data_IF_825349196099
#
_entry.id   IF_825349196099
#
_cell.length_a   1.000
_cell.length_b   1.000
_cell.length_c   1.000
_cell.angle_alpha   90.00
_cell.angle_beta   90.00
_cell.angle_gamma   90.00
#
_symmetry.space_group_name_H-M   'P 1'
#
loop_
_entity.id
_entity.type
_entity.pdbx_description
1 polymer ?
#
# COMPACT_ATOMS: atom_id res chain seq x y z
N UNK A 1 -6.79 -3.70 2.99
CA UNK A 1 -5.24 -3.29 2.06
C UNK A 1 -5.81 -1.91 1.58
N UNK A 2 -4.51 -1.12 2.41
CA UNK A 2 -4.38 0.12 1.44
C UNK A 2 -3.43 0.95 0.69
N UNK A 3 -3.75 1.33 -0.70
CA UNK A 3 -2.73 1.35 -1.75
C UNK A 3 -2.90 2.67 -1.93
N UNK A 4 -2.91 3.74 -1.26
CA UNK A 4 -3.85 5.28 -1.29
C UNK A 4 -3.46 5.67 -0.71
N UNK A 5 -4.30 7.17 -0.81
CA UNK A 5 -4.25 8.26 0.25
C UNK A 5 -4.78 7.84 1.62
N UNK A 6 -4.57 8.30 2.57
CA UNK A 6 -5.47 7.84 3.79
C UNK A 6 -7.06 8.64 3.89
N UNK A 7 -7.10 9.50 2.94
CA UNK A 7 -8.93 10.09 2.78
C UNK A 7 -10.00 9.24 3.40
N UNK A 8 -9.89 7.98 2.54
CA UNK A 8 -10.99 7.41 2.79
C UNK A 8 -10.83 6.77 4.60
N UNK A 9 -9.67 6.27 4.68
CA UNK A 9 -9.26 5.28 6.13
C UNK A 9 -9.96 6.54 7.13
N UNK A 10 -9.67 7.37 7.08
CA UNK A 10 -9.89 8.71 8.40
C UNK A 10 -11.11 9.01 8.07
N UNK A 11 -12.11 9.28 6.95
CA UNK A 11 -13.46 9.23 7.27
C UNK A 11 -13.92 8.46 7.77
N UNK A 12 -13.63 7.32 7.56
CA UNK A 12 -14.01 6.40 8.04
C UNK A 12 -13.83 6.02 10.13
N UNK A 13 -12.87 6.10 10.39
CA UNK A 13 -12.60 6.24 11.51
C UNK A 13 -12.85 7.47 12.34
N UNK A 14 -13.50 8.75 11.96
CA UNK A 14 -14.45 9.68 12.38
C UNK A 14 -15.72 9.84 12.12
N UNK A 15 -16.00 8.65 11.15
CA UNK A 15 -17.76 8.67 11.20
C UNK A 15 -18.54 7.69 12.32
N UNK A 16 -19.56 8.93 12.71
CA UNK A 16 -20.13 7.88 13.75
C UNK A 16 -21.32 7.38 12.97
N UNK A 17 -22.16 7.05 14.18
CA UNK A 17 -23.36 6.32 14.15
C UNK A 17 -24.34 6.67 13.59
N UNK A 18 -24.68 7.36 12.66
CA UNK A 18 -26.01 7.94 12.32
C UNK A 18 -26.50 7.93 11.23
N UNK A 19 -26.10 6.46 9.97
CA UNK A 19 -26.24 6.72 8.95
C UNK A 19 -27.10 5.55 9.36
N UNK A 20 -28.69 5.58 8.41
CA UNK A 20 -29.82 4.19 9.02
C UNK A 20 -28.70 3.17 8.77
N UNK A 21 -29.59 2.55 9.93
CA UNK A 21 -29.06 0.71 9.65
C UNK A 21 -27.36 0.86 10.20
N UNK A 22 -26.45 1.77 10.77
CA UNK A 22 -25.36 1.80 11.66
C UNK A 22 -25.44 1.88 13.26
N UNK A 23 -25.11 0.86 13.69
CA UNK A 23 -25.10 0.50 15.47
C UNK A 23 -23.93 0.92 16.07
N UNK A 24 -22.89 1.27 15.13
CA UNK A 24 -21.37 1.42 15.67
C UNK A 24 -20.72 2.64 14.82
N UNK A 25 -19.97 3.41 15.53
CA UNK A 25 -19.32 4.53 15.27
C UNK A 25 -18.26 3.57 13.71
N UNK A 26 -17.20 4.46 12.97
CA UNK A 26 -16.37 3.65 11.76
C UNK A 26 -15.33 2.86 12.83
N UNK A 27 -14.72 3.49 14.12
CA UNK A 27 -13.72 3.57 14.76
C UNK A 27 -14.54 1.79 15.46
N UNK A 28 -15.45 2.06 15.88
CA UNK A 28 -15.75 0.55 16.38
C UNK A 28 -16.17 -0.42 15.68
N UNK A 29 -16.41 -0.24 14.11
CA UNK A 29 -16.48 -1.25 13.20
C UNK A 29 -15.12 -1.52 12.83
N UNK A 30 -14.20 -1.08 12.72
CA UNK A 30 -12.69 -0.98 12.74
C UNK A 30 -12.13 -2.16 13.32
N UNK A 31 -12.60 -1.99 14.96
CA UNK A 31 -12.13 -2.75 15.65
C UNK A 31 -13.06 -4.26 15.61
N UNK A 32 -14.10 -4.35 14.88
CA UNK A 32 -15.03 -5.43 14.97
C UNK A 32 -14.53 -6.00 13.90
N UNK A 33 -14.43 -5.90 13.06
CA UNK A 33 -14.24 -6.20 11.59
C UNK A 33 -12.89 -6.03 10.80
N UNK A 34 -11.62 -5.28 11.40
CA UNK A 34 -10.46 -5.48 10.79
C UNK A 34 -9.76 -7.09 11.59
N UNK A 35 -9.53 -7.26 11.15
CA UNK A 35 -8.26 -8.49 11.45
C UNK A 35 -6.28 -7.78 11.74
N UNK A 36 -6.31 -6.86 10.17
CA UNK A 36 -5.40 -6.10 9.63
C UNK A 36 -5.16 -5.28 9.17
N UNK A 37 -4.16 -4.14 9.08
CA UNK A 37 -4.26 -3.19 8.18
C UNK A 37 -3.17 -3.30 7.03
N UNK A 38 -2.84 -3.61 6.14
CA UNK A 38 -1.85 -3.72 5.24
C UNK A 38 -1.33 -2.12 3.96
N UNK A 39 -0.58 -1.41 4.59
CA UNK A 39 -0.62 -0.23 3.88
C UNK A 39 0.51 -0.36 3.28
N UNK A 40 0.47 0.20 1.97
CA UNK A 40 1.81 0.60 0.84
C UNK A 40 1.51 2.25 1.26
N UNK A 41 2.75 2.19 1.50
CA UNK A 41 3.34 3.69 2.08
C UNK A 41 4.44 3.91 2.94
N UNK A 42 5.17 4.76 3.18
CA UNK A 42 6.10 5.27 3.87
C UNK A 42 7.45 4.97 3.56
N UNK A 43 9.09 4.91 3.96
CA UNK A 43 9.93 4.97 3.59
C UNK A 43 11.26 4.60 4.40
N UNK A 44 11.98 3.41 4.35
CA UNK A 44 13.06 3.15 5.29
C UNK A 44 14.47 3.97 5.43
N UNK A 45 14.55 4.75 3.98
CA UNK A 45 15.64 5.41 3.59
C UNK A 45 15.05 6.74 3.14
N UNK A 46 14.27 7.67 4.19
CA UNK A 46 14.12 8.91 3.38
C UNK A 46 15.28 9.91 3.21
N UNK A 47 15.81 10.72 1.77
CA UNK A 47 16.82 11.52 1.34
C UNK A 47 16.12 13.19 1.64
N UNK A 48 16.87 13.96 1.85
CA UNK A 48 16.58 15.83 2.21
C UNK A 48 15.19 15.90 0.84
N UNK A 49 15.68 15.96 -0.40
CA UNK A 49 15.20 16.03 -1.41
C UNK A 49 13.73 14.84 -1.47
N UNK A 50 13.21 13.88 -0.99
CA UNK A 50 12.54 13.43 -1.06
C UNK A 50 12.22 12.49 0.25
N UNK A 51 11.77 13.60 1.07
CA UNK A 51 11.56 13.15 2.26
C UNK A 51 10.17 12.24 3.01
N UNK A 52 9.20 12.16 1.74
CA UNK A 52 8.23 11.27 2.22
C UNK A 52 7.97 10.45 1.27
N UNK A 53 7.14 9.35 1.33
CA UNK A 53 6.39 8.68 0.32
C UNK A 53 5.00 9.04 -0.20
N UNK A 54 4.44 9.08 -1.27
CA UNK A 54 3.37 9.51 -2.15
C UNK A 54 2.21 9.16 -0.89
N UNK A 55 1.83 8.07 -0.89
CA UNK A 55 0.41 8.06 -0.09
C UNK A 55 0.61 8.13 1.15
N UNK A 56 2.04 8.89 1.65
CA UNK A 56 2.05 9.24 3.54
C UNK A 56 1.36 10.86 3.27
N UNK A 57 2.35 11.39 1.76
CA UNK A 57 2.43 13.15 2.35
C UNK A 57 2.29 13.78 0.50
N UNK A 58 1.95 12.71 -0.13
CA UNK A 58 1.68 13.00 -1.66
C UNK A 58 2.80 14.37 -2.14
N UNK A 59 2.31 15.00 -3.12
CA UNK A 59 2.99 16.40 -3.92
C UNK A 59 3.23 17.15 -2.09
N UNK A 60 2.99 17.12 -0.72
CA UNK A 60 2.90 18.17 0.61
C UNK A 60 4.52 17.39 1.04
N UNK A 61 5.34 17.38 0.20
CA UNK A 61 7.06 17.00 0.81
C UNK A 61 7.27 18.65 0.46
N UNK A 62 8.78 18.83 0.89
CA UNK A 62 9.26 20.17 0.42
C UNK A 62 8.81 20.87 -1.02
N UNK A 63 7.93 22.14 -0.68
CA UNK A 63 7.34 22.59 -1.89
C UNK A 63 5.75 21.98 -1.73
N UNK A 64 5.49 23.14 -0.67
CA UNK A 64 3.75 23.65 -0.03
C UNK A 64 3.00 24.14 -1.71
N UNK A 65 2.47 23.56 -2.02
CA UNK A 65 1.84 24.22 -3.46
C UNK A 65 0.91 23.21 -4.12
N UNK A 66 0.46 22.18 -3.91
CA UNK A 66 -0.80 21.54 -4.65
C UNK A 66 -2.30 21.55 -3.84
N UNK A 67 -2.45 22.69 -3.09
CA UNK A 67 -3.33 23.48 -2.86
C UNK A 67 -4.38 22.65 -1.58
N UNK A 68 -4.93 21.63 -2.13
CA UNK A 68 -6.18 20.97 -1.26
C UNK A 68 -5.32 19.55 -1.02
N UNK A 69 -4.23 19.26 -1.63
CA UNK A 69 -3.69 18.04 -1.50
C UNK A 69 -1.94 18.27 -0.22
N UNK A 70 -2.11 19.77 0.32
CA UNK A 70 -0.90 19.76 1.44
C UNK A 70 -1.10 19.13 2.51
N UNK A 71 -2.64 19.05 2.56
CA UNK A 71 -2.81 18.51 4.16
C UNK A 71 -2.76 16.73 3.83
N UNK A 72 -2.04 16.21 3.42
CA UNK A 72 -1.82 14.53 3.42
C UNK A 72 -1.34 14.20 4.39
N UNK A 73 -0.13 14.80 4.78
CA UNK A 73 0.68 14.28 6.15
C UNK A 73 -0.37 14.48 7.46
N UNK A 74 -0.74 15.46 7.49
CA UNK A 74 -1.83 15.73 8.37
C UNK A 74 -3.32 14.50 8.29
N UNK A 75 -3.20 14.04 7.17
CA UNK A 75 -4.68 13.16 7.01
C UNK A 75 -3.73 12.01 7.33
N UNK A 76 -2.16 11.41 6.99
CA UNK A 76 -2.13 10.52 7.23
C UNK A 76 -1.73 10.03 9.10
N UNK A 77 -1.30 11.14 9.48
CA UNK A 77 -0.83 10.84 10.93
C UNK A 77 -2.10 11.24 11.55
N UNK A 78 -3.24 11.78 11.22
CA UNK A 78 -4.29 11.50 11.88
C UNK A 78 -5.18 10.21 11.81
N UNK A 79 -4.99 9.46 10.63
CA UNK A 79 -5.70 8.29 10.93
C UNK A 79 -4.78 7.40 11.01
N UNK A 80 -3.22 6.87 11.18
CA UNK A 80 -2.82 6.18 11.89
C UNK A 80 -2.84 6.68 13.80
N UNK A 81 -2.77 7.92 14.05
CA UNK A 81 -2.96 7.92 15.55
C UNK A 81 -4.61 7.63 15.98
N UNK A 82 -5.16 7.50 15.18
CA UNK A 82 -6.70 6.91 15.21
C UNK A 82 -7.00 5.68 15.35
N UNK A 83 -5.73 5.00 14.49
CA UNK A 83 -6.05 3.33 14.38
C UNK A 83 -5.93 2.69 15.50
N UNK A 84 -6.96 1.65 15.61
CA UNK A 84 -7.32 1.10 17.33
C UNK A 84 -5.45 0.28 17.00
N UNK A 85 -4.59 0.39 18.42
CA UNK A 85 -3.64 -0.07 18.87
C UNK A 85 -3.61 -1.93 18.93
N UNK A 86 -5.02 -2.68 19.54
CA UNK A 86 -5.40 -3.67 19.45
C UNK A 86 -5.65 -4.29 18.26
N UNK A 87 -5.43 -3.74 16.76
CA UNK A 87 -5.61 -4.22 15.32
C UNK A 87 -4.27 -4.02 14.61
N UNK A 88 -3.54 -5.04 14.24
CA UNK A 88 -2.19 -4.97 13.42
C UNK A 88 -2.49 -4.33 12.22
N UNK A 89 -1.45 -3.30 12.07
CA UNK A 89 -0.76 -2.61 10.94
C UNK A 89 1.04 -3.22 10.26
N UNK A 90 0.44 -4.03 9.19
CA UNK A 90 1.99 -3.76 8.44
C UNK A 90 2.38 -2.89 7.23
N UNK A 91 2.97 -2.36 7.42
CA UNK A 91 3.77 -1.48 6.23
C UNK A 91 4.80 -2.01 5.24
N UNK A 92 4.52 -1.43 3.87
CA UNK A 92 5.42 -2.17 2.45
C UNK A 92 5.64 -0.58 2.29
N UNK A 93 7.34 -0.33 2.79
CA UNK A 93 7.20 1.46 2.46
C UNK A 93 7.90 0.82 0.76
N UNK A 94 8.45 2.41 0.03
CA UNK A 94 9.32 2.41 -1.20
C UNK A 94 10.16 1.55 -1.27
N UNK A 95 11.43 1.48 -0.49
CA UNK A 95 12.49 0.47 -1.13
C UNK A 95 12.12 -0.50 -1.09
N UNK A 96 11.12 -1.54 -0.66
CA UNK A 96 10.69 -2.70 -0.98
C UNK A 96 10.20 -3.23 -2.11
N UNK A 97 9.14 -2.09 -2.44
CA UNK A 97 8.91 -2.38 -3.82
C UNK A 97 9.37 -2.43 -4.95
N UNK A 98 10.21 -0.93 -5.06
CA UNK A 98 11.02 -0.22 -5.88
C UNK A 98 11.65 -1.48 -6.35
N UNK A 99 11.91 -2.25 -6.00
CA UNK A 99 13.01 -3.31 -7.01
C UNK A 99 12.21 -4.78 -6.90
N UNK A 100 10.71 -4.81 -6.88
CA UNK A 100 9.91 -5.94 -7.52
C UNK A 100 9.45 -5.82 -8.72
N UNK A 101 9.93 -5.91 -10.00
CA UNK A 101 9.69 -5.54 -10.99
C UNK A 101 8.91 -6.71 -11.95
N UNK A 102 7.30 -5.96 -12.07
CA UNK A 102 6.49 -7.10 -12.80
C UNK A 102 5.44 -6.22 -13.91
N UNK A 103 4.82 -6.96 -14.29
CA UNK A 103 3.79 -6.50 -14.98
C UNK A 103 4.70 -6.41 -17.22
N UNK A 104 5.75 -7.14 -17.23
CA UNK A 104 6.30 -6.84 -18.83
C UNK A 104 5.42 -8.17 -19.03
N UNK A 105 5.81 -9.38 -18.72
CA UNK A 105 4.95 -10.50 -18.73
C UNK A 105 3.75 -10.20 -19.11
N UNK A 106 2.75 -9.33 -18.09
CA UNK A 106 1.26 -9.25 -18.59
C UNK A 106 1.21 -8.38 -19.87
N UNK A 107 2.28 -7.94 -20.56
CA UNK A 107 2.35 -6.91 -21.48
C UNK A 107 2.84 -7.87 -22.87
N UNK A 108 3.53 -9.22 -22.43
CA UNK A 108 4.38 -9.73 -24.13
C UNK A 108 2.92 -10.69 -23.79
N UNK A 109 2.78 -11.34 -22.53
CA UNK A 109 1.72 -12.86 -22.93
C UNK A 109 0.75 -12.72 -22.52
N UNK A 110 -0.04 -11.76 -21.96
CA UNK A 110 -1.25 -11.39 -21.79
C UNK A 110 -2.46 -11.35 -23.12
N UNK A 111 -3.41 -11.71 -22.36
CA UNK A 111 -4.64 -11.78 -23.78
C UNK A 111 -4.64 -10.23 -24.59
N UNK A 112 -4.94 -9.92 -25.52
CA UNK A 112 -5.11 -8.50 -25.98
C UNK A 112 -6.69 -8.22 -25.44
N UNK A 113 -7.74 -9.17 -25.44
CA UNK A 113 -8.58 -8.55 -24.24
C UNK A 113 -8.55 -8.33 -23.00
N UNK A 114 -7.42 -8.30 -21.91
CA UNK A 114 -7.48 -8.10 -20.72
C UNK A 114 -7.36 -6.82 -20.54
N UNK A 115 -8.23 -5.89 -19.34
CA UNK A 115 -8.12 -4.72 -19.44
C UNK A 115 -6.81 -4.76 -18.51
N UNK A 116 -6.57 -5.32 -17.73
CA UNK A 116 -5.26 -5.21 -17.20
C UNK A 116 -3.98 -5.06 -17.73
N UNK A 117 -3.80 -6.44 -19.10
CA UNK A 117 -2.68 -5.76 -19.98
C UNK A 117 -2.39 -4.46 -21.04
N UNK A 118 -4.06 -3.86 -20.93
CA UNK A 118 -4.13 -2.83 -22.10
C UNK A 118 -3.73 -1.40 -20.82
N UNK A 119 -3.61 -1.66 -19.39
CA UNK A 119 -3.42 -0.82 -18.53
C UNK A 119 -1.72 -0.87 -18.29
N UNK A 120 -1.25 -1.66 -18.27
CA UNK A 120 0.07 -1.55 -18.15
C UNK A 120 0.74 -1.00 -19.58
N UNK A 121 0.66 -1.44 -20.65
CA UNK A 121 0.91 -1.27 -21.87
C UNK A 121 0.77 0.62 -22.15
N UNK A 122 -0.31 0.74 -21.97
CA UNK A 122 -0.68 2.21 -21.88
C UNK A 122 -0.05 2.80 -20.95
N UNK A 123 0.21 2.77 -19.43
CA UNK A 123 0.85 3.36 -18.57
C UNK A 123 2.36 3.28 -18.95
N UNK A 124 2.64 1.89 -19.29
CA UNK A 124 4.43 1.82 -19.98
C UNK A 124 4.63 2.78 -20.97
N UNK A 125 3.44 2.89 -21.92
CA UNK A 125 3.97 3.67 -22.82
C UNK A 125 4.00 5.07 -22.65
N UNK A 126 3.33 5.46 -21.72
CA UNK A 126 3.20 7.31 -21.48
C UNK A 126 4.21 7.49 -20.44
N UNK A 127 4.70 6.33 -19.70
CA UNK A 127 5.68 6.67 -18.71
C UNK A 127 6.81 5.85 -18.44
N UNK A 128 7.59 5.53 -19.99
CA UNK A 128 8.88 4.48 -20.47
C UNK A 128 9.52 4.42 -18.88
N UNK A 129 10.23 5.26 -18.10
CA UNK A 129 11.01 4.86 -17.47
C UNK A 129 10.51 5.08 -15.78
N UNK A 130 9.47 4.66 -15.50
CA UNK A 130 8.89 3.74 -14.75
C UNK A 130 8.36 2.31 -14.81
N UNK A 131 8.51 1.99 -16.11
CA UNK A 131 8.55 0.36 -16.42
C UNK A 131 9.95 -0.20 -16.58
N UNK A 132 11.37 0.62 -16.87
CA UNK A 132 12.32 0.38 -16.99
C UNK A 132 13.27 -0.99 -15.88
N UNK A 133 13.75 -1.74 -16.53
CA UNK A 133 14.02 -2.60 -15.62
C UNK A 133 13.16 -4.26 -16.05
N UNK A 134 12.56 -4.63 -17.12
CA UNK A 134 11.68 -5.36 -17.45
C UNK A 134 10.49 -5.58 -16.63
N UNK A 135 9.91 -3.99 -15.96
CA UNK A 135 8.60 -4.12 -15.66
C UNK A 135 8.18 -2.93 -14.88
N UNK A 136 7.22 -2.80 -14.20
CA UNK A 136 6.81 -1.65 -13.10
C UNK A 136 7.35 -1.81 -11.62
N UNK A 137 7.60 -0.92 -10.91
CA UNK A 137 7.79 -1.38 -9.19
C UNK A 137 6.44 -1.73 -8.79
N UNK A 138 6.19 -2.67 -8.07
CA UNK A 138 5.31 -3.70 -7.68
C UNK A 138 4.56 -3.14 -6.36
N UNK A 139 4.63 -2.00 -5.55
CA UNK A 139 4.27 -1.40 -4.50
C UNK A 139 3.36 -2.11 -4.02
N UNK A 140 2.27 -1.79 -4.61
CA UNK A 140 0.46 -2.04 -4.40
C UNK A 140 0.30 -3.68 -5.30
N UNK A 141 0.50 -4.22 -6.09
CA UNK A 141 0.53 -5.67 -5.91
C UNK A 141 1.47 -6.59 -4.85
N UNK A 142 2.73 -6.16 -4.73
CA UNK A 142 2.98 -6.31 -3.28
C UNK A 142 1.95 -6.20 -2.15
N UNK A 143 1.34 -5.32 -1.42
CA UNK A 143 0.78 -5.10 -0.13
C UNK A 143 -0.67 -5.87 -0.93
N UNK A 144 -0.67 -5.95 -1.99
CA UNK A 144 -2.26 -6.77 -2.03
C UNK A 144 -1.61 -8.36 -2.09
N UNK A 145 -1.01 -8.49 -2.60
CA UNK A 145 -0.76 -10.19 -2.56
C UNK A 145 0.09 -10.82 -0.79
N UNK A 146 0.34 -9.67 -0.20
CA UNK A 146 0.83 -9.82 1.08
C UNK A 146 -0.72 -9.96 1.96
N UNK A 147 -1.43 -8.94 1.24
CA UNK A 147 -2.82 -9.07 2.60
C UNK A 147 -3.79 -9.84 2.01
N UNK A 148 -3.94 -10.57 1.00
CA UNK A 148 -4.08 -11.86 0.62
C UNK A 148 -3.81 -13.12 0.91
N UNK A 149 -2.44 -13.68 1.02
CA UNK A 149 -2.23 -14.61 1.54
C UNK A 149 -0.84 -14.50 2.55
N UNK A 150 -0.84 -13.65 3.61
CA UNK A 150 0.34 -13.80 4.63
C UNK A 150 1.39 -13.31 4.19
N UNK A 151 2.66 -13.60 4.63
CA UNK A 151 3.84 -13.38 4.84
C UNK A 151 4.67 -14.73 3.82
N UNK A 152 4.37 -15.54 4.05
CA UNK A 152 4.65 -17.09 3.71
C UNK A 152 6.23 -17.25 3.53
N UNK A 153 6.33 -17.83 2.30
CA UNK A 153 8.36 -18.14 2.45
C UNK A 153 8.30 -16.53 1.94
N UNK A 154 7.88 -15.38 1.33
CA UNK A 154 8.08 -14.00 0.86
C UNK A 154 8.73 -12.95 1.39
N UNK A 155 7.99 -12.90 2.57
CA UNK A 155 8.35 -11.65 3.66
C UNK A 155 8.63 -12.51 5.12
N UNK A 156 8.94 -11.74 5.34
CA UNK A 156 9.58 -11.31 6.99
C UNK A 156 8.76 -10.19 7.30
N UNK A 157 8.17 -10.10 8.87
CA UNK A 157 7.53 -8.73 9.49
C UNK A 157 8.41 -8.02 10.54
N UNK A 158 9.15 -6.76 10.45
CA UNK A 158 9.91 -6.31 11.19
C UNK A 158 8.97 -5.72 12.39
N UNK A 159 9.38 -6.18 13.75
CA UNK A 159 8.48 -5.09 14.23
C UNK A 159 8.90 -3.73 14.85
N UNK A 160 8.36 -2.89 14.89
CA UNK A 160 8.67 -1.38 15.67
C UNK A 160 7.07 -0.60 15.60
N UNK A 161 7.69 0.78 15.17
CA UNK A 161 6.81 1.79 15.47
C UNK A 161 6.83 2.62 14.46
N UNK A 162 5.80 2.83 13.54
CA UNK A 162 5.82 4.38 12.30
C UNK A 162 5.29 5.57 12.45
N UNK A 163 6.31 6.36 12.49
CA UNK A 163 6.23 7.86 13.05
C UNK A 163 5.87 8.46 11.66
N UNK A 164 4.81 9.21 12.14
CA UNK A 164 4.53 10.52 10.31
C UNK A 164 4.44 11.90 11.25
N UNK A 165 5.41 12.78 10.40
CA UNK A 165 4.78 14.16 10.39
C UNK A 165 3.77 14.39 10.31
N UNK A 166 3.30 15.55 10.74
CA UNK A 166 1.84 15.58 10.46
C UNK A 166 2.15 16.98 9.74
N UNK A 167 3.59 17.77 9.06
CA UNK A 167 3.29 18.53 7.96
C UNK A 167 3.67 18.08 6.69
N UNK A 168 4.21 17.30 6.35
CA UNK A 168 4.64 16.80 5.22
C UNK A 168 4.74 15.34 5.12
N UNK A 169 4.26 14.67 5.98
CA UNK A 169 4.15 12.93 5.26
C UNK A 169 5.24 12.34 5.85
N UNK A 170 6.50 12.98 6.11
CA UNK A 170 7.80 12.30 6.10
C UNK A 170 7.75 11.19 7.02
N UNK A 171 8.31 9.98 7.43
CA UNK A 171 8.31 9.27 7.92
C UNK A 171 9.32 8.47 8.88
N UNK A 172 9.16 7.81 10.15
CA UNK A 172 10.27 7.05 10.83
C UNK A 172 9.84 6.29 11.64
N UNK A 173 10.41 4.91 10.77
CA UNK A 173 9.93 3.54 11.40
C UNK A 173 11.14 3.16 12.28
N UNK A 174 11.06 2.78 13.36
CA UNK A 174 11.44 2.71 14.96
C UNK A 174 11.66 0.52 14.88
N UNK A 175 12.45 0.57 14.74
CA UNK A 175 12.58 -1.23 15.31
C UNK A 175 12.73 -1.53 16.60
N UNK A 176 11.55 -2.51 17.29
CA UNK A 176 11.81 -2.48 19.08
C UNK A 176 11.58 -4.31 19.14
N UNK A 177 12.39 -4.81 20.18
CA UNK A 177 12.36 -6.29 20.52
C UNK A 177 11.13 -6.69 21.38
N UNK A 178 10.37 -5.86 21.74
CA UNK A 178 8.65 -6.28 22.35
C UNK A 178 7.65 -5.86 21.51
N UNK A 179 6.90 -6.87 22.00
CA UNK A 179 5.46 -6.88 21.13
C UNK A 179 5.06 -5.44 21.38
N UNK A 180 4.65 -5.40 19.29
CA UNK A 180 3.99 -3.99 19.21
C UNK A 180 3.00 -4.79 18.16
N UNK A 181 2.08 -3.67 17.87
CA UNK A 181 1.27 -4.57 16.62
C UNK A 181 1.43 -3.75 15.07
N UNK A 182 2.66 -3.04 15.04
CA UNK A 182 3.43 -2.02 13.85
C UNK A 182 3.91 -3.40 13.41
N UNK A 183 4.31 -3.38 12.17
CA UNK A 183 5.42 -4.46 11.37
C UNK A 183 5.64 -3.24 10.15
N UNK A 184 7.06 -3.36 10.12
CA UNK A 184 7.86 -3.17 8.61
C UNK A 184 7.67 -4.52 7.77
N UNK A 185 7.69 -4.71 6.48
CA UNK A 185 7.53 -5.53 5.72
C UNK A 185 9.08 -6.11 5.41
N UNK A 186 9.65 -6.96 5.04
CA UNK A 186 10.92 -7.40 4.79
C UNK A 186 10.93 -8.80 3.66
N UNK A 187 12.05 -8.35 2.60
CA UNK A 187 12.01 -9.84 2.03
C UNK A 187 12.58 -10.41 2.09
N UNK A 188 12.44 -12.03 2.24
CA UNK A 188 12.67 -13.19 2.56
C UNK A 188 13.66 -13.59 1.01
N UNK A 189 13.43 -13.20 0.24
CA UNK A 189 13.62 -14.06 -1.26
C UNK A 189 14.18 -12.83 -2.35
N UNK A 190 14.25 -13.30 -3.18
CA UNK A 190 15.02 -12.70 -4.14
C UNK A 190 13.93 -11.58 -5.25
N UNK A 191 13.76 -10.25 -5.28
CA UNK A 191 12.47 -9.79 -5.86
C UNK A 191 12.07 -9.94 -7.64
N UNK A 192 13.00 -10.93 -8.03
CA UNK A 192 12.80 -11.44 -9.31
C UNK A 192 11.57 -12.22 -9.33
N UNK A 193 11.75 -13.66 -8.24
CA UNK A 193 11.03 -14.58 -7.79
C UNK A 193 9.35 -13.50 -7.45
N UNK A 194 9.67 -12.68 -6.14
CA UNK A 194 8.18 -12.29 -6.42
C UNK A 194 7.46 -11.59 -7.45
N UNK A 195 8.07 -10.88 -8.16
CA UNK A 195 7.65 -10.55 -9.21
C UNK A 195 6.87 -11.71 -10.21
N UNK A 196 8.09 -12.74 -10.21
CA UNK A 196 7.50 -13.69 -11.22
C UNK A 196 6.19 -14.09 -10.68
N UNK A 197 5.91 -14.53 -9.13
CA UNK A 197 4.48 -14.78 -8.78
C UNK A 197 3.69 -13.74 -8.73
N UNK A 198 4.03 -12.47 -8.86
CA UNK A 198 2.95 -11.82 -9.27
C UNK A 198 2.42 -11.79 -10.61
N UNK A 199 3.22 -11.84 -12.06
CA UNK A 199 3.40 -12.02 -13.21
C UNK A 199 2.07 -13.13 -13.41
N UNK A 200 2.57 -13.96 -12.84
CA UNK A 200 1.55 -15.44 -12.77
C UNK A 200 0.85 -15.63 -12.45
N UNK A 201 -0.04 -14.37 -11.35
CA UNK A 201 -1.29 -14.39 -10.43
C UNK A 201 -1.66 -12.83 -11.71
N UNK A 202 -1.21 -12.23 -12.68
CA UNK A 202 -2.07 -11.50 -13.48
C UNK A 202 -2.54 -11.95 -14.55
N UNK A 203 -1.56 -13.07 -14.94
CA UNK A 203 -1.84 -13.66 -16.52
C UNK A 203 -3.18 -15.15 -16.08
N UNK A 204 -3.52 -15.37 -14.73
CA UNK A 204 -4.51 -15.81 -14.82
C UNK A 204 -6.05 -15.38 -14.82
N UNK A 205 -6.74 -15.92 -15.80
CA UNK A 205 -7.88 -16.07 -15.87
C UNK A 205 -8.63 -15.75 -14.60
N UNK A 206 -9.63 -14.72 -14.11
CA UNK A 206 -10.89 -14.39 -13.73
C UNK A 206 -11.65 -15.98 -13.04
N UNK A 207 -11.94 -16.58 -12.34
CA UNK A 207 -12.54 -17.76 -12.49
C UNK A 207 -14.00 -17.32 -12.74
N UNK A 208 -14.39 -17.89 -13.65
CA UNK A 208 -15.68 -17.73 -14.03
C UNK A 208 -16.99 -17.95 -13.33
N UNK A 209 -17.32 -16.84 -12.20
CA UNK A 209 -18.49 -17.63 -11.23
C UNK A 209 -19.07 -17.13 -12.66
N UNK A 210 -20.53 -17.93 -13.14
CA UNK A 210 -21.94 -17.49 -13.56
C UNK A 210 -22.45 -16.98 -12.34
N UNK A 211 -22.95 -15.73 -12.89
CA UNK A 211 -23.78 -14.92 -11.51
C UNK A 211 -24.74 -15.73 -10.78
N UNK A 212 -24.70 -15.60 -9.69
CA UNK A 212 -25.56 -16.44 -8.61
C UNK A 212 -26.73 -16.20 -9.46
N UNK A 213 -27.68 -17.25 -9.46
CA UNK A 213 -28.98 -17.39 -9.75
C UNK A 213 -29.95 -16.70 -9.31
#
# INVERSE_FOLDING_TARGET
VNIGLFTNLLDLLLSEAKSPGATVSGLELVRKKVSRLVVMGGRREPTTAWPQEWNFGGCGGEGKGCGTFDNFGEITNSALKLWPSEVPITFLDFELGKDVRAGQKLIDEGREDSPCRRAYEVFCRQVPTWCAHGGRGSWDAMAVMYGARGPRNWYDELAGHNTVNRSNGANTFVPVDDSTSEYLLERKIQPDVIAMEIDRLMLKMPLARPPPP
#
